data_IF_421899427494
#
_entry.id   IF_421899427494
#
_cell.length_a   1.000
_cell.length_b   1.000
_cell.length_c   1.000
_cell.angle_alpha   90.00
_cell.angle_beta   90.00
_cell.angle_gamma   90.00
#
_symmetry.space_group_name_H-M   'P 1'
#
loop_
_entity.id
_entity.type
_entity.pdbx_description
1 polymer ?
#
# COMPACT_ATOMS: atom_id res chain seq x y z
N UNK A 1 -37.53 22.86 25.23
CA UNK A 1 -36.72 22.79 23.96
C UNK A 1 -35.98 21.69 24.13
N UNK A 2 -35.86 20.35 23.60
CA UNK A 2 -35.19 19.29 23.56
C UNK A 2 -33.64 19.53 22.47
N UNK A 3 -32.30 19.63 23.35
CA UNK A 3 -30.83 20.19 22.30
C UNK A 3 -31.33 19.10 21.14
N UNK A 4 -31.18 19.42 19.55
CA UNK A 4 -31.23 18.69 18.77
C UNK A 4 -30.04 17.68 18.33
N UNK A 5 -30.62 16.73 18.33
CA UNK A 5 -29.37 15.17 18.16
C UNK A 5 -28.00 15.95 17.45
N UNK A 6 -26.88 15.53 17.76
CA UNK A 6 -25.70 15.76 17.36
C UNK A 6 -25.44 15.17 16.57
N UNK A 7 -25.07 15.07 14.94
CA UNK A 7 -24.99 14.13 14.11
C UNK A 7 -23.18 13.41 14.72
N UNK A 8 -23.03 12.22 14.53
CA UNK A 8 -22.18 11.38 14.81
C UNK A 8 -21.12 11.02 12.98
N UNK A 9 -20.23 11.64 13.26
CA UNK A 9 -19.30 11.49 11.53
C UNK A 9 -18.70 10.10 11.88
N UNK A 10 -18.31 9.26 11.12
CA UNK A 10 -17.64 8.20 10.68
C UNK A 10 -16.08 8.82 10.72
N UNK A 11 -15.39 8.12 11.60
CA UNK A 11 -13.84 8.19 11.26
C UNK A 11 -13.14 8.42 10.01
N UNK A 12 -12.57 8.91 10.02
CA UNK A 12 -11.55 9.11 8.97
C UNK A 12 -10.64 7.93 8.94
N UNK A 13 -10.69 7.35 7.54
CA UNK A 13 -9.90 5.92 7.67
C UNK A 13 -8.33 5.90 7.00
N UNK A 14 -7.54 7.63 6.75
CA UNK A 14 -6.05 8.26 6.37
C UNK A 14 -5.42 8.33 8.00
N UNK A 15 -6.07 8.33 9.04
CA UNK A 15 -5.44 8.65 10.28
C UNK A 15 -4.96 7.39 10.83
N UNK A 16 -5.10 6.33 10.20
CA UNK A 16 -4.87 5.10 11.03
C UNK A 16 -3.94 4.58 9.60
N UNK A 17 -3.31 5.19 8.40
CA UNK A 17 -2.69 4.82 7.84
C UNK A 17 -1.43 5.85 7.72
N UNK A 18 -0.40 5.33 7.40
CA UNK A 18 1.17 6.11 6.99
C UNK A 18 0.73 6.98 5.87
N UNK A 19 1.37 8.37 5.98
CA UNK A 19 1.62 9.40 4.82
C UNK A 19 2.32 8.64 3.72
N UNK A 20 2.03 9.27 2.18
CA UNK A 20 3.32 8.35 1.19
C UNK A 20 4.27 8.52 1.48
N UNK A 21 4.72 9.63 2.03
CA UNK A 21 6.52 9.66 2.30
C UNK A 21 7.14 8.86 3.23
N UNK A 22 6.41 9.28 4.16
CA UNK A 22 6.83 7.94 5.25
C UNK A 22 6.74 6.38 4.87
N UNK A 23 5.40 5.98 4.18
CA UNK A 23 5.54 4.89 3.10
C UNK A 23 6.66 4.56 2.65
N UNK A 24 6.46 5.25 1.53
CA UNK A 24 7.84 4.93 0.38
C UNK A 24 8.86 4.82 0.71
N UNK A 25 9.79 6.04 1.75
CA UNK A 25 10.83 6.12 2.45
C UNK A 25 11.26 4.51 3.09
N UNK A 26 10.25 3.86 3.97
CA UNK A 26 10.43 2.72 4.51
C UNK A 26 10.20 1.52 3.21
N UNK A 27 9.28 1.68 2.23
CA UNK A 27 9.71 0.77 1.26
C UNK A 27 10.98 0.36 0.49
N UNK A 28 11.55 1.77 0.03
CA UNK A 28 12.78 2.42 -0.19
C UNK A 28 13.92 1.62 0.61
N UNK A 29 14.01 1.79 1.43
CA UNK A 29 15.16 1.50 2.38
C UNK A 29 15.00 0.47 2.60
N UNK A 30 14.15 -0.85 2.63
CA UNK A 30 13.85 -2.17 2.51
C UNK A 30 14.34 -2.95 1.04
N UNK A 31 13.64 -1.80 -0.14
CA UNK A 31 14.11 -2.12 -1.38
C UNK A 31 15.81 -2.36 -1.83
N UNK A 32 16.50 -1.62 -0.84
CA UNK A 32 17.37 -1.30 -1.33
C UNK A 32 18.38 -2.33 -0.82
N UNK A 33 18.19 -3.17 0.30
CA UNK A 33 18.97 -3.88 1.06
C UNK A 33 18.22 -5.48 0.92
N UNK A 34 17.30 -5.66 0.56
CA UNK A 34 17.03 -7.33 0.33
C UNK A 34 18.28 -7.68 -1.05
N UNK A 35 19.00 -8.94 -0.87
CA UNK A 35 19.58 -9.40 -1.82
C UNK A 35 18.72 -10.27 -2.71
N UNK A 36 19.23 -9.95 -4.00
CA UNK A 36 18.08 -10.73 -5.46
C UNK A 36 18.26 -12.27 -5.47
N UNK A 37 19.78 -12.64 -4.79
CA UNK A 37 19.65 -14.27 -4.39
C UNK A 37 20.48 -14.46 -3.26
N UNK A 38 19.85 -15.63 -3.50
CA UNK A 38 20.12 -16.38 -1.60
C UNK A 38 19.81 -17.97 -1.77
N UNK A 39 21.30 -18.13 -2.11
CA UNK A 39 21.41 -19.75 -1.79
C UNK A 39 21.09 -20.36 -3.15
N UNK A 40 20.91 -20.31 -4.36
CA UNK A 40 20.28 -20.95 -5.58
C UNK A 40 18.93 -20.48 -5.17
N UNK A 41 18.36 -19.55 -4.90
CA UNK A 41 16.85 -19.03 -5.25
C UNK A 41 17.32 -17.35 -5.59
N UNK A 42 16.60 -17.16 -6.43
CA UNK A 42 16.06 -15.72 -6.72
C UNK A 42 14.75 -14.41 -6.49
N UNK A 43 14.72 -13.38 -6.36
CA UNK A 43 14.24 -12.76 -5.91
C UNK A 43 13.26 -12.62 -7.24
N UNK A 44 11.43 -12.93 -7.18
CA UNK A 44 10.78 -12.50 -8.53
C UNK A 44 9.71 -11.43 -7.93
N UNK A 45 9.23 -11.31 -6.96
CA UNK A 45 8.56 -9.95 -6.50
C UNK A 45 8.94 -9.70 -4.77
N UNK A 46 8.54 -8.03 -4.12
CA UNK A 46 8.79 -7.67 -3.53
C UNK A 46 6.97 -7.31 -3.32
N UNK A 47 6.94 -6.99 -2.00
CA UNK A 47 5.45 -6.42 -1.74
C UNK A 47 5.37 -5.68 -0.40
N UNK A 48 5.77 -4.06 -0.47
CA UNK A 48 5.54 -3.66 0.84
C UNK A 48 4.16 -3.10 0.83
N UNK A 49 3.34 -3.15 2.37
CA UNK A 49 2.34 -2.88 2.65
C UNK A 49 2.39 -1.97 4.16
N UNK A 50 1.07 -1.89 4.54
CA UNK A 50 1.26 -1.58 5.87
C UNK A 50 1.47 -2.64 7.18
N UNK A 51 1.55 -3.87 7.06
CA UNK A 51 1.92 -4.68 7.78
C UNK A 51 3.70 -5.14 7.45
N UNK A 52 3.99 -4.77 6.80
CA UNK A 52 5.86 -5.17 6.21
C UNK A 52 5.87 -5.24 4.58
N UNK A 53 7.18 -5.93 4.73
CA UNK A 53 7.29 -6.15 3.45
C UNK A 53 7.16 -8.16 3.45
N UNK A 54 6.70 -8.49 2.29
CA UNK A 54 6.28 -9.68 1.66
C UNK A 54 7.55 -9.77 0.49
N UNK A 55 8.39 -10.75 0.53
CA UNK A 55 9.42 -11.41 -0.12
C UNK A 55 9.02 -12.47 -0.58
N UNK A 56 9.32 -12.73 -2.11
CA UNK A 56 8.87 -13.96 -3.02
C UNK A 56 9.93 -14.08 -3.43
N UNK A 57 11.05 -15.57 -2.88
CA UNK A 57 11.79 -15.66 -3.87
C UNK A 57 11.48 -17.13 -4.81
N UNK A 58 11.69 -17.44 -6.05
CA UNK A 58 11.87 -18.71 -6.74
C UNK A 58 12.72 -19.53 -7.04
N UNK A 59 12.79 -20.54 -6.57
CA UNK A 59 14.25 -21.78 -7.27
C UNK A 59 15.12 -21.89 -8.08
N UNK A 60 16.07 -21.73 -8.03
CA UNK A 60 17.15 -21.83 -9.28
C UNK A 60 17.19 -23.43 -9.28
N UNK A 61 17.56 -23.48 -10.40
CA UNK A 61 18.67 -24.89 -10.97
C UNK A 61 19.74 -25.42 -9.62
N UNK A 62 19.88 -26.20 -9.07
CA UNK A 62 20.97 -26.76 -7.79
C UNK A 62 20.16 -26.00 -6.68
N UNK A 63 19.96 -24.89 -6.47
CA UNK A 63 18.77 -24.34 -5.01
C UNK A 63 18.26 -25.50 -4.06
N UNK A 64 18.16 -25.51 -2.97
CA UNK A 64 17.17 -26.35 -2.23
C UNK A 64 16.51 -25.51 -1.33
N UNK A 65 15.63 -26.02 -0.76
CA UNK A 65 14.68 -25.39 0.58
C UNK A 65 15.35 -25.32 1.43
N UNK A 66 16.33 -26.28 1.61
CA UNK A 66 17.02 -26.12 3.36
C UNK A 66 18.19 -25.06 3.46
N UNK A 67 18.76 -25.19 2.05
CA UNK A 67 19.61 -24.10 1.88
C UNK A 67 18.85 -22.68 1.87
N UNK A 68 17.80 -22.39 1.42
CA UNK A 68 17.05 -21.10 1.38
C UNK A 68 16.89 -20.92 3.25
N UNK A 69 16.17 -21.83 3.08
CA UNK A 69 15.95 -21.24 4.75
C UNK A 69 17.18 -20.94 5.82
N UNK A 70 18.06 -21.60 5.78
CA UNK A 70 19.31 -21.50 6.46
C UNK A 70 20.07 -19.95 6.19
N UNK A 71 19.62 -19.93 4.78
CA UNK A 71 20.16 -18.44 4.11
C UNK A 71 19.29 -16.97 4.75
N UNK A 72 17.61 -16.95 4.70
CA UNK A 72 17.05 -16.57 4.96
C UNK A 72 17.00 -16.13 6.53
N UNK A 73 17.33 -17.16 7.12
CA UNK A 73 17.39 -16.63 8.71
C UNK A 73 18.57 -16.31 9.11
N UNK A 74 19.95 -16.67 8.63
CA UNK A 74 21.40 -15.50 8.22
C UNK A 74 20.97 -14.10 8.17
N UNK A 75 20.44 -13.93 6.96
CA UNK A 75 20.15 -12.61 6.04
C UNK A 75 19.28 -11.66 7.13
N UNK A 76 17.90 -12.11 7.18
CA UNK A 76 16.79 -12.06 7.50
C UNK A 76 16.40 -12.02 8.92
N UNK A 77 16.98 -12.98 9.84
CA UNK A 77 16.35 -13.40 11.29
C UNK A 77 14.85 -14.11 11.34
N UNK A 78 14.55 -14.45 10.22
CA UNK A 78 13.01 -14.95 9.76
C UNK A 78 13.49 -16.15 9.08
N UNK A 79 12.34 -17.61 9.24
CA UNK A 79 12.21 -18.40 8.34
C UNK A 79 11.37 -18.22 7.33
N UNK A 80 11.57 -19.30 5.77
CA UNK A 80 11.02 -18.42 4.88
C UNK A 80 9.68 -19.47 4.91
N UNK A 81 8.62 -19.15 4.40
CA UNK A 81 7.42 -19.80 4.23
C UNK A 81 8.00 -20.74 2.99
N UNK A 82 7.47 -21.87 2.52
CA UNK A 82 7.97 -22.95 1.86
C UNK A 82 7.01 -24.16 1.48
N UNK A 83 5.90 -24.49 0.90
CA UNK A 83 5.15 -25.01 0.28
C UNK A 83 5.69 -26.21 -0.73
N UNK A 84 6.06 -27.26 0.37
CA UNK A 84 7.17 -28.09 0.16
C UNK A 84 6.73 -29.15 -0.46
N UNK A 85 4.94 -29.39 -0.07
CA UNK A 85 3.74 -30.22 -0.91
C UNK A 85 3.82 -29.96 -2.57
N UNK A 86 3.96 -29.13 -2.72
CA UNK A 86 3.79 -28.42 -4.12
C UNK A 86 5.51 -28.25 -4.98
N UNK A 87 6.14 -29.24 -4.35
CA UNK A 87 7.63 -29.17 -4.58
C UNK A 87 8.60 -28.12 -4.59
N UNK A 88 8.52 -27.39 -3.22
CA UNK A 88 8.84 -26.45 -2.80
C UNK A 88 9.76 -24.86 -4.23
N UNK A 89 8.97 -24.87 -4.69
CA UNK A 89 9.64 -24.08 -6.07
C UNK A 89 9.39 -22.34 -5.88
N UNK A 90 8.87 -22.75 -4.77
CA UNK A 90 8.60 -21.18 -4.27
C UNK A 90 8.61 -20.77 -2.78
N UNK A 91 9.09 -19.85 -2.20
CA UNK A 91 9.53 -19.21 -0.84
C UNK A 91 9.10 -18.02 -0.35
N UNK A 92 8.45 -18.03 0.45
CA UNK A 92 8.34 -16.09 0.78
C UNK A 92 8.68 -16.18 2.13
N UNK A 93 9.20 -14.67 2.55
CA UNK A 93 9.76 -14.07 3.86
C UNK A 93 8.96 -13.33 3.96
N UNK A 94 8.51 -13.29 5.03
CA UNK A 94 7.56 -11.71 5.59
C UNK A 94 8.80 -11.05 6.60
N UNK A 95 8.68 -9.88 6.38
CA UNK A 95 9.81 -8.79 6.97
C UNK A 95 8.23 -7.63 7.82
N UNK A 96 8.15 -7.90 9.06
CA UNK A 96 6.96 -6.92 9.58
C UNK A 96 7.53 -5.72 9.75
N UNK A 97 6.86 -4.48 9.66
CA UNK A 97 7.44 -3.34 10.32
C UNK A 97 6.54 -2.65 11.19
N UNK A 98 7.21 -1.77 12.36
CA UNK A 98 6.51 -1.36 13.01
C UNK A 98 6.03 0.33 12.33
N UNK A 99 4.17 0.36 12.11
CA UNK A 99 3.78 1.25 11.37
C UNK A 99 4.24 2.78 12.29
N UNK A 100 4.70 3.81 10.80
CA UNK A 100 4.97 5.12 10.91
C UNK A 100 3.87 5.91 11.90
N UNK A 101 4.51 7.22 12.65
CA UNK A 101 3.12 8.02 13.13
C UNK A 101 2.44 8.43 11.67
N UNK A 102 0.98 8.13 11.98
CA UNK A 102 -0.30 8.67 11.38
C UNK A 102 -0.52 9.64 11.66
N UNK A 103 -1.35 10.60 10.68
CA UNK A 103 -1.97 12.24 10.96
C UNK A 103 -3.33 12.23 10.26
N UNK A 104 -4.09 12.97 10.37
CA UNK A 104 -5.65 13.28 10.37
C UNK A 104 -5.52 14.76 10.04
N UNK A 105 -4.72 14.93 8.77
CA UNK A 105 -4.92 15.95 8.17
C UNK A 105 -6.69 16.32 7.70
N UNK A 106 -6.84 17.20 7.22
CA UNK A 106 -8.06 17.47 6.45
C UNK A 106 -7.51 17.68 5.20
N UNK A 107 -8.70 17.15 4.53
CA UNK A 107 -8.78 16.66 2.94
C UNK A 107 -9.73 17.54 1.96
N UNK A 108 -9.26 18.10 1.03
CA UNK A 108 -9.50 18.99 0.27
C UNK A 108 -10.68 18.63 -0.19
N UNK A 109 -11.85 19.33 -0.98
CA UNK A 109 -12.91 19.33 -1.91
C UNK A 109 -13.06 18.10 -2.92
N UNK A 110 -13.57 17.55 -3.23
CA UNK A 110 -13.85 16.20 -4.08
C UNK A 110 -13.02 17.14 -5.43
N UNK A 111 -14.07 17.70 -6.05
CA UNK A 111 -13.24 18.89 -7.34
C UNK A 111 -11.79 19.13 -6.92
N UNK A 112 -11.47 19.52 -6.01
CA UNK A 112 -9.90 20.51 -5.88
C UNK A 112 -9.21 18.97 -5.73
N UNK A 113 -9.57 17.89 -5.03
CA UNK A 113 -8.68 16.87 -4.62
C UNK A 113 -8.43 16.23 -6.08
N UNK A 114 -9.35 15.61 -6.89
CA UNK A 114 -9.28 14.83 -8.49
C UNK A 114 -8.33 15.77 -9.20
N UNK A 115 -8.92 16.69 -8.90
CA UNK A 115 -7.89 17.84 -10.62
C UNK A 115 -6.36 18.25 -9.90
N UNK A 116 -5.86 18.56 -8.70
CA UNK A 116 -4.78 18.18 -8.01
C UNK A 116 -4.37 17.11 -8.37
N UNK A 117 -4.33 15.46 -8.22
CA UNK A 117 -4.18 14.71 -7.91
C UNK A 117 -3.90 14.26 -9.70
N UNK A 118 -4.99 14.15 -10.69
CA UNK A 118 -4.78 13.74 -12.07
C UNK A 118 -3.87 14.63 -12.76
N UNK A 119 -4.13 15.98 -12.19
CA UNK A 119 -3.30 16.96 -13.16
C UNK A 119 -1.59 16.49 -12.97
N UNK A 120 -1.26 15.92 -11.91
CA UNK A 120 -0.28 16.10 -11.43
C UNK A 120 0.31 14.68 -11.91
N UNK A 121 0.25 13.59 -12.18
CA UNK A 121 0.26 12.69 -12.13
C UNK A 121 -0.08 12.26 -14.28
N UNK A 122 -0.90 13.49 -14.57
CA UNK A 122 -0.45 13.62 -15.95
C UNK A 122 0.40 14.89 -16.52
N UNK A 123 0.57 15.36 -15.55
CA UNK A 123 1.87 16.24 -16.33
C UNK A 123 3.46 15.32 -16.16
N UNK A 124 3.21 14.19 -15.23
CA UNK A 124 4.00 13.16 -15.26
C UNK A 124 4.19 12.44 -16.11
N UNK A 125 3.34 12.24 -16.83
CA UNK A 125 3.32 11.06 -18.57
C UNK A 125 2.60 10.06 -17.81
N UNK A 126 1.92 9.64 -16.44
CA UNK A 126 1.68 8.80 -15.56
C UNK A 126 0.35 8.74 -15.96
N UNK A 127 -0.15 6.96 -16.06
CA UNK A 127 -1.97 6.80 -16.23
C UNK A 127 -2.22 6.37 -15.38
N UNK A 128 -3.03 6.88 -13.96
CA UNK A 128 -3.83 6.45 -12.86
C UNK A 128 -4.89 5.85 -13.05
N UNK A 129 -5.57 5.21 -12.78
CA UNK A 129 -6.62 4.09 -12.87
C UNK A 129 -7.36 4.27 -11.64
N UNK A 130 -8.47 5.23 -11.75
CA UNK A 130 -9.14 5.10 -10.68
C UNK A 130 -10.58 5.08 -10.03
N UNK A 131 -10.75 4.39 -9.06
CA UNK A 131 -12.31 3.96 -9.01
C UNK A 131 -12.77 4.67 -7.32
N UNK A 132 -14.17 5.28 -8.14
CA UNK A 132 -15.16 5.97 -6.85
C UNK A 132 -15.64 4.44 -5.61
N UNK A 133 -15.74 4.61 -4.63
CA UNK A 133 -15.56 3.37 -3.43
C UNK A 133 -16.96 3.31 -3.00
N UNK A 134 -17.93 3.03 -3.11
CA UNK A 134 -19.64 3.04 -2.78
C UNK A 134 -19.72 3.02 -1.54
N UNK A 135 -20.56 4.23 -1.14
CA UNK A 135 -20.39 4.01 0.65
C UNK A 135 -21.85 3.00 0.89
N UNK A 136 -21.53 2.46 1.87
CA UNK A 136 -22.90 1.73 2.28
C UNK A 136 -24.02 2.69 2.95
N UNK A 137 -24.98 1.78 2.54
CA UNK A 137 -26.25 2.92 3.03
C UNK A 137 -26.05 3.21 4.42
N UNK A 138 -26.18 4.66 5.09
CA UNK A 138 -26.63 4.64 6.43
C UNK A 138 -27.79 4.07 7.07
N UNK A 139 -27.55 2.75 7.74
CA UNK A 139 -28.65 1.85 8.35
C UNK A 139 -29.22 2.64 9.46
N UNK A 140 -30.28 3.17 9.74
CA UNK A 140 -30.80 3.69 11.04
C UNK A 140 -30.49 2.56 12.04
N UNK A 141 -30.25 3.27 13.20
CA UNK A 141 -29.97 2.96 14.66
C UNK A 141 -31.44 2.27 15.32
N UNK A 142 -31.98 1.29 16.49
CA UNK A 142 -32.90 0.27 16.86
C UNK A 142 -33.62 1.59 17.70
N UNK A 143 -32.48 2.60 18.20
CA UNK A 143 -33.24 3.39 19.01
C UNK A 143 -33.56 5.16 18.95
N UNK A 144 -33.45 5.18 17.38
CA UNK A 144 -34.13 6.28 16.43
C UNK A 144 -32.62 7.33 16.72
N UNK A 145 -31.38 6.93 16.74
CA UNK A 145 -30.16 7.52 16.55
C UNK A 145 -30.29 7.91 15.27
N UNK A 146 -29.99 9.07 14.49
CA UNK A 146 -29.48 9.40 12.99
C UNK A 146 -28.38 8.61 12.94
N UNK A 147 -28.45 8.06 11.55
CA UNK A 147 -27.29 7.81 10.96
C UNK A 147 -26.24 8.05 10.91
N UNK A 148 -24.90 7.87 11.06
CA UNK A 148 -23.64 8.20 10.99
C UNK A 148 -23.38 8.69 9.45
N UNK A 149 -22.59 10.20 9.66
CA UNK A 149 -22.40 10.92 8.61
C UNK A 149 -20.98 10.74 7.87
N UNK A 150 -20.80 10.18 6.47
CA UNK A 150 -19.58 9.75 6.11
C UNK A 150 -19.65 11.65 5.14
N UNK A 151 -18.51 12.51 5.74
CA UNK A 151 -18.55 13.97 5.20
C UNK A 151 -17.18 13.79 4.56
N UNK A 152 -16.53 12.76 3.56
CA UNK A 152 -15.54 12.33 3.04
C UNK A 152 -15.93 11.32 2.16
N UNK A 153 -15.54 11.20 1.02
CA UNK A 153 -15.59 10.57 -0.33
C UNK A 153 -13.75 9.59 -0.47
N UNK A 154 -13.96 8.18 -0.81
CA UNK A 154 -12.70 7.63 -0.95
C UNK A 154 -12.77 7.48 -2.45
N UNK A 155 -11.63 6.77 -2.99
CA UNK A 155 -11.16 6.66 -4.45
C UNK A 155 -9.79 5.82 -4.34
N UNK A 156 -10.33 4.68 -4.74
CA UNK A 156 -8.91 3.51 -4.95
C UNK A 156 -8.44 4.09 -6.32
N UNK A 157 -6.75 4.14 -5.96
CA UNK A 157 -5.92 4.31 -7.06
C UNK A 157 -4.65 2.98 -7.62
N UNK A 158 -4.81 2.51 -8.65
CA UNK A 158 -3.88 1.54 -9.19
C UNK A 158 -2.50 2.38 -10.39
N UNK A 159 -1.74 2.33 -10.38
CA UNK A 159 -0.80 2.76 -11.02
C UNK A 159 0.77 1.57 -11.11
N UNK A 160 0.61 1.38 -12.62
CA UNK A 160 1.72 0.62 -13.18
C UNK A 160 2.60 1.60 -13.58
N UNK A 161 4.59 1.62 -13.53
CA UNK A 161 5.27 1.96 -14.00
C UNK A 161 6.84 1.32 -13.75
N UNK A 162 7.28 1.62 -14.73
CA UNK A 162 8.79 1.13 -14.82
C UNK A 162 10.05 1.82 -13.81
N UNK A 163 9.45 3.61 -13.76
CA UNK A 163 9.85 4.28 -13.08
C UNK A 163 9.50 3.88 -11.26
N UNK A 164 10.78 4.21 -10.38
CA UNK A 164 10.47 3.45 -8.97
C UNK A 164 9.31 4.85 -8.07
N UNK A 165 8.61 4.02 -7.34
CA UNK A 165 7.48 4.53 -6.83
C UNK A 165 7.36 6.07 -6.37
N UNK A 166 8.76 5.98 -5.54
CA UNK A 166 9.30 7.68 -4.99
C UNK A 166 9.16 9.01 -5.91
N UNK A 167 9.46 8.43 -7.59
CA UNK A 167 9.29 9.75 -8.36
C UNK A 167 7.71 9.44 -9.03
N UNK A 168 6.69 8.98 -8.66
CA UNK A 168 5.24 8.84 -8.81
C UNK A 168 4.57 9.00 -7.78
N UNK A 169 5.37 10.02 -6.26
CA UNK A 169 4.76 9.81 -5.01
C UNK A 169 3.04 10.59 -5.13
N UNK A 170 2.86 11.22 -5.85
CA UNK A 170 1.87 12.71 -6.08
C UNK A 170 2.03 13.80 -5.69
N UNK A 171 0.98 14.92 -5.37
CA UNK A 171 1.78 16.11 -5.13
C UNK A 171 2.07 16.23 -3.79
N UNK A 172 3.28 17.04 -3.62
CA UNK A 172 3.90 17.42 -2.44
C UNK A 172 3.39 17.06 -1.03
N UNK A 173 2.41 18.03 -0.88
CA UNK A 173 1.14 17.92 0.33
C UNK A 173 1.17 16.57 0.87
N UNK A 174 0.96 15.54 -0.19
CA UNK A 174 0.58 14.43 0.37
C UNK A 174 -1.07 14.57 0.56
N UNK A 175 -1.61 15.12 1.07
CA UNK A 175 -3.62 15.09 1.37
C UNK A 175 -4.14 14.61 0.79
N UNK A 176 -4.97 13.66 2.09
CA UNK A 176 -5.75 12.78 1.55
C UNK A 176 -5.40 11.99 0.59
N UNK A 177 -4.11 11.36 0.33
CA UNK A 177 -3.11 10.50 -0.55
C UNK A 177 -2.64 9.49 0.72
N UNK A 178 -3.00 8.07 0.30
CA UNK A 178 -2.31 7.23 1.05
C UNK A 178 -1.80 6.23 0.38
N UNK A 179 -0.57 5.50 -0.03
CA UNK A 179 -0.61 4.15 -0.38
C UNK A 179 -0.28 3.01 0.59
N UNK A 180 -1.19 2.02 0.10
CA UNK A 180 -1.82 0.70 0.39
C UNK A 180 -0.61 -0.27 0.33
N UNK A 181 -0.77 0.03 -0.90
CA UNK A 181 0.51 -1.34 -1.34
C UNK A 181 1.35 -1.07 -2.63
N UNK A 182 2.56 -1.27 -2.33
CA UNK A 182 3.93 -1.42 -3.61
C UNK A 182 4.68 -2.42 -3.98
N UNK A 183 3.82 -2.93 -5.11
CA UNK A 183 4.58 -4.24 -5.55
C UNK A 183 5.64 -4.10 -6.28
N UNK A 184 6.39 -4.58 -6.57
CA UNK A 184 7.76 -4.68 -7.12
C UNK A 184 8.82 -5.87 -7.61
N UNK A 185 7.87 -6.28 -9.18
CA UNK A 185 8.82 -7.53 -9.68
C UNK A 185 9.73 -7.19 -10.26
N UNK A 186 10.71 -8.11 -10.29
CA UNK A 186 11.86 -8.52 -11.44
C UNK A 186 11.69 -9.35 -12.29
N UNK A 187 12.07 -8.24 -13.37
CA UNK A 187 12.06 -9.70 -14.65
C UNK A 187 13.66 -9.23 -15.41
N UNK A 188 13.68 -10.11 -16.67
CA UNK A 188 15.07 -9.85 -17.35
C UNK A 188 15.19 -8.58 -18.29
N UNK A 189 13.64 -8.08 -18.08
CA UNK A 189 13.75 -6.74 -18.64
C UNK A 189 13.76 -5.92 -17.99
N UNK A 190 13.61 -5.93 -16.70
CA UNK A 190 13.98 -4.79 -15.46
C UNK A 190 13.47 -5.10 -14.68
N UNK A 191 12.83 -3.76 -13.93
CA UNK A 191 12.02 -3.81 -12.68
C UNK A 191 10.42 -3.12 -13.14
N UNK A 192 9.95 -4.09 -12.74
CA UNK A 192 8.02 -2.85 -12.99
C UNK A 192 7.57 -2.90 -11.38
N UNK A 193 7.05 -1.49 -11.23
CA UNK A 193 6.21 -1.69 -10.24
C UNK A 193 4.64 -1.34 -10.47
N UNK A 194 4.08 -1.55 -9.08
CA UNK A 194 2.14 -1.61 -9.25
C UNK A 194 2.15 -0.69 -7.89
N UNK A 195 1.70 0.23 -7.79
CA UNK A 195 1.31 1.08 -6.15
C UNK A 195 -0.25 1.17 -6.74
N UNK A 196 -0.70 1.06 -5.59
CA UNK A 196 -1.90 0.70 -5.05
C UNK A 196 -2.16 1.73 -3.76
N UNK A 197 -3.39 2.41 -3.46
CA UNK A 197 -3.57 3.08 -2.85
C UNK A 197 -4.81 3.59 -2.68
N UNK A 198 -4.99 4.69 -1.87
CA UNK A 198 -6.21 5.52 -1.67
C UNK A 198 -6.17 7.03 -1.73
N UNK A 199 -7.58 7.47 -1.91
CA UNK A 199 -7.56 9.34 -2.12
C UNK A 199 -8.96 9.39 -1.71
N UNK A 200 -8.62 10.27 -0.46
CA UNK A 200 -9.70 10.98 0.18
C UNK A 200 -9.68 12.30 0.07
N UNK A 201 -11.41 12.78 -0.28
CA UNK A 201 -11.61 13.86 -0.47
C UNK A 201 -12.81 14.33 0.38
N UNK A 202 -13.03 15.71 0.81
CA UNK A 202 -14.08 16.47 1.39
C UNK A 202 -15.05 16.52 0.63
N UNK A 203 -16.76 15.95 1.13
CA UNK A 203 -17.79 16.29 0.15
C UNK A 203 -18.11 17.80 0.78
N UNK A 204 -17.74 18.62 1.23
CA UNK A 204 -17.89 19.79 1.67
C UNK A 204 -17.29 20.59 1.02
#
# INVERSE_FOLDING_TARGET
VAPAPVPVYLPHPWKEMMPVQAFLSRCKAWRETVPVALDGWQLARGECSADGLLLVYSRQTGGTAAGFSRRAQAVFHRLPVINLAAGGGEGTVQLPWTPAAFVDEPVPPVAVQLMRVVSWYQAHQATLTLTAVSEAPGVPGDDGALPPVQNWQEYRFTLTDNRVPEMLAGPADGQGIRISKVTFTLSGEGQQYETEGHIYAGKK
#
